data_IF_065915757697
#
_entry.id   IF_065915757697
#
_cell.length_a   1.000
_cell.length_b   1.000
_cell.length_c   1.000
_cell.angle_alpha   90.00
_cell.angle_beta   90.00
_cell.angle_gamma   90.00
#
_symmetry.space_group_name_H-M   'P 1'
#
loop_
_entity.id
_entity.type
_entity.pdbx_description
1 polymer ?
#
# COMPACT_ATOMS: atom_id res chain seq x y z
N UNK A 1 -12.35 -71.09 -11.58
CA UNK A 1 -12.59 -69.86 -12.16
C UNK A 1 -12.02 -68.98 -10.57
N UNK A 2 -10.84 -68.05 -11.08
CA UNK A 2 -10.36 -67.24 -9.96
C UNK A 2 -10.71 -65.97 -10.80
N UNK A 3 -11.49 -64.84 -10.22
CA UNK A 3 -11.63 -63.99 -10.99
C UNK A 3 -10.81 -62.89 -9.33
N UNK A 4 -9.79 -62.11 -10.35
CA UNK A 4 -9.20 -60.93 -9.61
C UNK A 4 -9.57 -59.55 -10.14
N UNK A 5 -10.38 -59.01 -8.55
CA UNK A 5 -10.79 -57.77 -9.10
C UNK A 5 -9.80 -56.62 -9.12
N UNK A 6 -9.33 -56.29 -10.10
CA UNK A 6 -8.22 -54.48 -10.21
C UNK A 6 -9.51 -53.40 -9.84
N UNK A 7 -9.10 -52.94 -8.57
CA UNK A 7 -9.58 -51.44 -8.45
C UNK A 7 -8.45 -50.63 -9.03
N UNK A 8 -9.08 -49.56 -10.46
CA UNK A 8 -8.72 -48.74 -10.91
C UNK A 8 -8.38 -47.52 -9.85
N UNK A 9 -7.67 -47.28 -8.59
CA UNK A 9 -7.68 -45.92 -7.97
C UNK A 9 -7.84 -44.81 -8.97
N UNK A 10 -8.72 -44.27 -9.01
CA UNK A 10 -9.05 -42.91 -9.71
C UNK A 10 -8.20 -41.50 -8.89
N UNK A 11 -7.08 -41.09 -8.90
CA UNK A 11 -6.95 -40.22 -8.15
C UNK A 11 -7.29 -38.69 -8.72
N UNK A 12 -8.15 -38.18 -8.30
CA UNK A 12 -8.75 -37.29 -8.74
C UNK A 12 -7.89 -35.73 -8.56
N UNK A 13 -7.03 -36.11 -9.15
CA UNK A 13 -6.23 -34.49 -8.98
C UNK A 13 -6.76 -33.03 -8.93
N UNK A 14 -7.10 -32.97 -7.95
CA UNK A 14 -8.17 -31.67 -7.83
C UNK A 14 -7.45 -30.24 -8.45
N UNK A 15 -7.03 -30.07 -9.66
CA UNK A 15 -6.49 -28.82 -9.70
C UNK A 15 -6.92 -28.12 -9.18
N UNK A 16 -6.33 -26.98 -8.28
CA UNK A 16 -6.70 -25.94 -7.41
C UNK A 16 -7.12 -24.74 -9.36
N UNK A 17 -8.36 -24.11 -9.05
CA UNK A 17 -8.78 -23.52 -9.87
C UNK A 17 -7.91 -22.16 -9.92
N UNK A 18 -6.98 -22.01 -11.27
CA UNK A 18 -6.54 -20.92 -11.49
C UNK A 18 -6.75 -20.38 -12.77
N UNK A 19 -7.18 -19.05 -11.68
CA UNK A 19 -7.11 -17.87 -12.72
C UNK A 19 -6.93 -16.76 -13.05
N UNK A 20 -5.59 -17.09 -12.60
CA UNK A 20 -3.76 -15.89 -12.73
C UNK A 20 -3.88 -16.40 -14.08
N UNK A 21 -3.71 -17.93 -14.70
CA UNK A 21 -3.07 -18.52 -15.42
C UNK A 21 -1.58 -19.08 -15.09
N UNK A 22 -1.78 -19.39 -14.13
CA UNK A 22 -0.05 -19.89 -13.72
C UNK A 22 0.26 -20.89 -14.73
N UNK A 23 -0.13 -21.53 -15.40
CA UNK A 23 0.12 -22.95 -16.01
C UNK A 23 0.75 -22.36 -17.43
N UNK A 24 0.13 -21.24 -17.76
CA UNK A 24 1.09 -20.16 -19.00
C UNK A 24 2.31 -19.37 -18.48
N UNK A 25 2.95 -20.01 -17.22
CA UNK A 25 4.36 -19.33 -16.58
C UNK A 25 4.80 -17.79 -16.62
N UNK A 26 5.22 -17.62 -16.62
CA UNK A 26 5.56 -16.06 -16.42
C UNK A 26 6.32 -15.37 -17.09
N UNK A 27 6.73 -14.17 -17.00
CA UNK A 27 7.71 -13.01 -17.69
C UNK A 27 8.21 -12.91 -16.69
N UNK A 28 10.00 -13.15 -17.36
CA UNK A 28 10.71 -12.88 -16.10
C UNK A 28 11.56 -11.89 -16.62
N UNK A 29 11.99 -10.81 -15.45
CA UNK A 29 12.27 -9.45 -15.87
C UNK A 29 13.32 -9.10 -14.53
N UNK A 30 14.64 -8.02 -15.13
CA UNK A 30 15.16 -7.82 -14.02
C UNK A 30 15.29 -6.22 -14.70
N UNK A 31 15.46 -5.32 -13.18
CA UNK A 31 15.80 -4.13 -13.08
C UNK A 31 17.33 -4.56 -12.61
N UNK A 32 18.44 -2.86 -12.35
CA UNK A 32 19.93 -3.09 -11.47
C UNK A 32 19.77 -3.70 -10.39
N UNK A 33 18.39 -3.57 -9.60
CA UNK A 33 18.04 -3.54 -7.97
C UNK A 33 17.45 -5.30 -8.15
N UNK A 34 16.63 -5.38 -8.97
CA UNK A 34 16.02 -6.80 -8.82
C UNK A 34 16.06 -7.50 -9.65
N UNK A 35 15.41 -8.78 -9.11
CA UNK A 35 14.50 -10.29 -10.32
C UNK A 35 13.56 -9.93 -10.24
N UNK A 36 12.50 -10.33 -10.77
CA UNK A 36 11.03 -10.36 -10.62
C UNK A 36 10.24 -11.20 -11.66
N UNK A 37 9.33 -11.54 -11.19
CA UNK A 37 8.34 -12.37 -12.57
C UNK A 37 6.97 -11.83 -12.50
N UNK A 38 6.32 -11.36 -13.29
CA UNK A 38 4.66 -11.29 -13.76
C UNK A 38 4.67 -12.92 -14.22
N UNK A 39 3.09 -13.01 -13.39
CA UNK A 39 2.53 -14.27 -13.84
C UNK A 39 1.96 -13.67 -15.72
N UNK A 40 2.11 -14.26 -16.39
CA UNK A 40 2.27 -14.36 -18.12
C UNK A 40 0.68 -13.48 -18.18
N UNK A 41 -0.08 -14.40 -17.80
CA UNK A 41 -1.39 -13.89 -18.19
C UNK A 41 -2.28 -12.49 -17.79
N UNK A 42 -2.21 -12.54 -16.50
CA UNK A 42 -2.45 -11.43 -15.56
C UNK A 42 -1.94 -10.08 -15.55
N UNK A 43 -0.55 -10.31 -15.67
CA UNK A 43 0.49 -10.03 -15.51
C UNK A 43 0.63 -8.34 -14.09
N UNK A 44 -0.18 -10.14 -13.64
CA UNK A 44 0.49 -9.18 -11.42
C UNK A 44 1.58 -9.73 -11.22
N UNK A 45 2.24 -8.94 -10.37
CA UNK A 45 3.74 -9.17 -9.59
C UNK A 45 3.29 -10.72 -8.87
N UNK A 46 4.25 -11.67 -9.21
CA UNK A 46 4.57 -12.86 -8.69
C UNK A 46 5.62 -13.08 -7.75
N UNK A 47 6.83 -12.50 -7.86
CA UNK A 47 7.82 -12.87 -7.50
C UNK A 47 8.59 -11.41 -7.54
N UNK A 48 9.37 -10.29 -6.51
CA UNK A 48 9.77 -9.23 -6.02
C UNK A 48 11.79 -9.87 -4.95
N UNK A 49 12.53 -10.11 -5.95
CA UNK A 49 13.89 -10.61 -5.21
C UNK A 49 14.67 -9.29 -5.55
N UNK A 50 15.72 -8.72 -4.25
CA UNK A 50 17.20 -8.25 -4.49
C UNK A 50 17.78 -9.10 -5.63
N UNK A 51 18.38 -7.81 -6.26
CA UNK A 51 19.35 -8.79 -7.14
C UNK A 51 20.52 -9.11 -6.51
N UNK A 52 20.53 -10.36 -6.87
CA UNK A 52 22.06 -11.39 -6.21
C UNK A 52 21.22 -11.83 -4.78
N UNK A 53 19.91 -11.44 -4.17
CA UNK A 53 19.50 -12.43 -3.23
C UNK A 53 18.50 -13.51 -3.79
N UNK A 54 18.06 -13.99 -2.42
CA UNK A 54 16.91 -15.40 -2.88
C UNK A 54 15.79 -14.80 -2.10
N UNK A 55 15.74 -13.85 -1.21
CA UNK A 55 14.78 -13.49 -0.22
C UNK A 55 13.65 -13.15 -1.17
N UNK A 56 12.15 -13.51 -1.36
CA UNK A 56 11.25 -13.15 -1.86
C UNK A 56 10.66 -12.25 -0.87
N UNK A 57 9.96 -11.00 -1.54
CA UNK A 57 9.31 -9.63 -0.47
C UNK A 57 7.77 -10.80 -0.79
N UNK A 58 7.35 -11.18 -1.87
CA UNK A 58 6.01 -11.88 -2.05
C UNK A 58 5.87 -12.80 -1.88
N UNK A 59 4.68 -13.74 -1.12
CA UNK A 59 4.20 -14.77 -1.38
C UNK A 59 4.30 -16.22 -2.10
N UNK A 60 5.87 -15.59 -2.64
CA UNK A 60 5.28 -17.05 -3.73
C UNK A 60 5.06 -18.21 -3.99
N UNK A 61 5.81 -19.12 -2.89
CA UNK A 61 5.49 -20.05 -1.93
C UNK A 61 4.03 -20.54 -2.08
N UNK A 62 3.16 -19.28 -1.83
CA UNK A 62 1.71 -19.34 -1.78
C UNK A 62 0.72 -18.90 -3.07
N UNK A 63 1.58 -18.50 -4.08
CA UNK A 63 1.16 -18.60 -5.19
C UNK A 63 0.19 -19.27 -5.78
N UNK A 64 0.44 -20.44 -5.56
CA UNK A 64 -0.75 -21.50 -6.29
C UNK A 64 -1.94 -21.54 -5.43
N UNK A 65 -1.95 -21.12 -4.46
CA UNK A 65 -2.74 -21.21 -3.61
C UNK A 65 -3.84 -20.05 -3.46
N UNK A 66 -3.36 -18.91 -4.37
CA UNK A 66 -3.76 -17.59 -4.28
C UNK A 66 -4.47 -17.19 -6.04
N UNK A 67 -4.43 -18.26 -6.65
CA UNK A 67 -4.53 -18.13 -8.12
C UNK A 67 -6.22 -17.78 -8.37
N UNK A 68 -6.88 -18.07 -7.33
CA UNK A 68 -8.44 -17.47 -7.79
C UNK A 68 -8.45 -16.19 -7.29
N UNK A 69 -9.85 -16.04 -8.34
CA UNK A 69 -11.02 -14.54 -8.10
C UNK A 69 -10.99 -14.24 -6.65
N UNK A 70 -11.10 -12.58 -6.57
CA UNK A 70 -11.31 -12.28 -5.01
C UNK A 70 -10.09 -12.47 -4.33
N UNK A 71 -8.54 -13.09 -4.53
CA UNK A 71 -7.18 -12.82 -4.00
C UNK A 71 -6.54 -11.84 -5.09
N UNK A 72 -6.02 -11.13 -4.20
CA UNK A 72 -5.27 -9.61 -4.52
C UNK A 72 -3.67 -9.84 -5.11
N UNK A 73 -2.99 -9.30 -5.80
CA UNK A 73 -1.85 -9.36 -6.15
C UNK A 73 -1.37 -7.40 -6.65
N UNK A 74 0.29 -7.37 -5.93
CA UNK A 74 0.66 -6.58 -6.87
C UNK A 74 0.43 -6.00 -8.28
N UNK A 75 -0.10 -4.70 -8.75
CA UNK A 75 -0.34 -4.75 -10.08
C UNK A 75 -2.14 -5.10 -9.96
N UNK A 76 -2.38 -5.89 -9.40
CA UNK A 76 -4.15 -5.26 -9.15
C UNK A 76 -4.47 -3.91 -8.75
N UNK A 77 -5.74 -3.34 -9.23
CA UNK A 77 -6.51 -2.34 -8.91
C UNK A 77 -7.54 -2.18 -9.01
N UNK A 78 -7.84 -1.50 -7.20
CA UNK A 78 -9.54 -1.26 -7.23
C UNK A 78 -9.88 0.12 -7.15
N UNK A 79 -11.39 0.37 -7.63
CA UNK A 79 -11.32 1.76 -7.85
C UNK A 79 -13.22 1.71 -7.26
N UNK A 80 -13.42 3.39 -7.39
CA UNK A 80 -14.81 3.57 -7.10
C UNK A 80 -15.24 5.12 -7.99
N UNK A 81 -15.94 4.75 -9.12
CA UNK A 81 -16.34 5.73 -9.76
C UNK A 81 -17.95 6.56 -9.79
N UNK A 82 -18.31 8.09 -10.08
CA UNK A 82 -19.78 7.74 -10.68
C UNK A 82 -19.22 9.04 -11.99
N UNK A 83 -20.09 9.18 -12.46
CA UNK A 83 -20.84 9.96 -13.80
C UNK A 83 -21.25 11.56 -13.00
N UNK A 84 -21.18 12.21 -13.36
CA UNK A 84 -21.45 13.95 -12.83
C UNK A 84 -22.83 13.79 -12.68
N UNK A 85 -23.50 14.19 -11.76
CA UNK A 85 -24.85 14.19 -11.47
C UNK A 85 -25.48 12.47 -10.59
N UNK A 86 -24.77 11.38 -10.61
CA UNK A 86 -24.77 10.61 -9.83
C UNK A 86 -24.49 10.76 -8.69
N UNK A 87 -25.32 9.89 -7.69
CA UNK A 87 -24.73 9.95 -6.05
C UNK A 87 -24.42 8.70 -5.90
N UNK A 88 -24.80 7.89 -6.57
CA UNK A 88 -24.09 6.34 -6.12
C UNK A 88 -22.89 6.04 -6.25
N UNK A 89 -21.85 5.39 -6.13
CA UNK A 89 -20.62 4.84 -6.82
C UNK A 89 -20.83 3.53 -7.11
N UNK A 90 -20.22 3.27 -8.40
CA UNK A 90 -19.84 2.08 -9.36
C UNK A 90 -18.71 1.22 -8.70
N UNK A 91 -18.29 0.41 -8.58
CA UNK A 91 -17.17 -0.25 -8.29
C UNK A 91 -16.47 -1.22 -9.25
N UNK A 92 -14.99 -1.02 -9.27
CA UNK A 92 -14.56 -1.34 -10.41
C UNK A 92 -12.96 -2.12 -9.65
N UNK A 93 -13.13 -3.73 -9.70
CA UNK A 93 -11.62 -4.46 -9.50
C UNK A 93 -11.34 -5.20 -10.44
N UNK A 94 -10.05 -5.62 -10.65
CA UNK A 94 -9.10 -6.17 -11.43
C UNK A 94 -8.75 -7.71 -10.88
N UNK A 95 -9.09 -7.97 -9.02
CA UNK A 95 -9.12 -9.30 -9.00
C UNK A 95 -10.27 -10.21 -8.87
N UNK A 96 -11.48 -9.13 -8.85
CA UNK A 96 -13.25 -10.32 -8.43
C UNK A 96 -13.45 -10.83 -9.75
N UNK A 97 -13.08 -10.79 -11.10
CA UNK A 97 -13.23 -11.61 -12.36
C UNK A 97 -12.07 -11.84 -12.94
N UNK A 98 -10.75 -12.47 -12.81
CA UNK A 98 -9.65 -12.34 -13.60
C UNK A 98 -9.58 -12.99 -14.51
N UNK A 99 -9.18 -12.38 -15.82
CA UNK A 99 -8.88 -13.06 -17.59
C UNK A 99 -7.59 -12.15 -17.65
N UNK A 100 -7.35 -12.94 -18.99
CA UNK A 100 -5.91 -12.64 -19.84
C UNK A 100 -5.94 -11.37 -19.98
N UNK A 101 -5.28 -10.05 -19.45
CA UNK A 101 -5.04 -9.32 -20.23
C UNK A 101 -4.60 -8.55 -21.19
N UNK A 102 -5.01 -7.78 -22.20
CA UNK A 102 -4.24 -7.64 -23.15
C UNK A 102 -3.40 -6.94 -23.34
N UNK A 103 -2.54 -7.55 -23.51
CA UNK A 103 -0.73 -7.11 -23.66
C UNK A 103 -0.58 -5.81 -24.55
N UNK A 104 -0.07 -5.09 -24.20
CA UNK A 104 0.28 -3.76 -25.35
C UNK A 104 2.22 -3.87 -25.43
N UNK A 105 2.50 -3.24 -26.53
CA UNK A 105 4.12 -2.80 -26.64
C UNK A 105 4.60 -1.98 -26.04
N UNK A 106 5.64 -2.73 -25.17
CA UNK A 106 6.07 -1.72 -24.21
C UNK A 106 6.98 -0.73 -25.27
N UNK A 107 6.48 0.34 -24.81
CA UNK A 107 7.78 1.97 -24.84
C UNK A 107 9.34 1.23 -24.46
N UNK A 108 10.51 2.45 -24.68
CA UNK A 108 10.85 2.56 -23.75
C UNK A 108 11.18 3.06 -22.35
N UNK A 109 12.13 2.83 -21.86
CA UNK A 109 11.38 2.61 -19.98
C UNK A 109 10.75 1.72 -19.72
N UNK A 110 9.79 0.74 -20.44
CA UNK A 110 8.51 0.21 -20.05
C UNK A 110 8.80 -1.57 -20.26
N UNK A 111 8.95 -2.09 -18.61
CA UNK A 111 8.82 -3.65 -18.96
C UNK A 111 8.32 -4.31 -19.03
N UNK A 112 6.74 -3.81 -18.79
CA UNK A 112 5.41 -4.69 -19.30
C UNK A 112 4.63 -3.31 -19.31
N UNK A 113 3.23 -4.15 -20.50
CA UNK A 113 2.23 -2.72 -20.44
C UNK A 113 1.43 -3.68 -20.82
N UNK A 114 -0.06 -3.89 -20.41
CA UNK A 114 -1.21 -4.21 -20.29
C UNK A 114 -2.22 -3.25 -20.55
N UNK A 115 -3.65 -3.57 -21.18
CA UNK A 115 -4.90 -2.63 -20.81
C UNK A 115 -5.72 -3.95 -20.05
N UNK A 116 -6.08 -3.44 -19.18
CA UNK A 116 -7.01 -4.20 -18.13
C UNK A 116 -8.86 -4.69 -17.89
N UNK A 117 -9.11 -4.02 -19.16
CA UNK A 117 -9.96 -4.11 -19.77
C UNK A 117 -10.70 -5.54 -19.55
N UNK A 118 -10.66 -6.76 -20.01
CA UNK A 118 -10.87 -8.14 -19.85
C UNK A 118 -11.63 -8.87 -18.56
N UNK A 119 -10.37 -8.02 -17.02
CA UNK A 119 -10.67 -8.39 -16.39
C UNK A 119 -11.60 -6.99 -15.02
N UNK A 120 -11.87 -5.99 -15.87
CA UNK A 120 -13.44 -5.17 -15.30
C UNK A 120 -14.14 -5.05 -15.87
N UNK A 121 -15.13 -4.61 -14.66
CA UNK A 121 -16.41 -4.32 -15.20
C UNK A 121 -16.99 -3.59 -16.29
N UNK A 122 -17.60 -3.40 -17.61
CA UNK A 122 -17.82 -2.45 -18.15
C UNK A 122 -18.02 -1.48 -17.50
N UNK A 123 -17.63 -0.52 -18.30
CA UNK A 123 -18.01 0.97 -17.77
C UNK A 123 -16.85 2.06 -18.71
N UNK A 124 -17.18 3.72 -17.77
CA UNK A 124 -16.35 4.62 -19.14
C UNK A 124 -14.97 4.63 -19.18
N UNK A 125 -14.37 3.62 -18.11
CA UNK A 125 -12.90 3.81 -17.44
C UNK A 125 -12.03 2.94 -18.48
N UNK A 126 -10.95 3.15 -19.03
CA UNK A 126 -10.12 2.37 -19.78
C UNK A 126 -8.59 2.53 -18.97
N UNK A 127 -8.41 1.54 -18.38
CA UNK A 127 -7.20 1.40 -17.72
C UNK A 127 -6.16 0.67 -18.65
N UNK A 128 -4.91 1.11 -18.46
CA UNK A 128 -3.46 1.22 -18.69
C UNK A 128 -2.59 0.72 -17.39
N UNK A 129 -1.99 -0.78 -17.44
CA UNK A 129 -1.30 -0.63 -16.31
C UNK A 129 0.35 -1.11 -16.72
N UNK A 130 1.47 -0.03 -16.30
CA UNK A 130 2.54 -0.78 -17.08
C UNK A 130 3.67 -0.80 -15.37
N UNK A 131 4.52 -2.22 -15.89
CA UNK A 131 5.41 -2.23 -14.78
C UNK A 131 6.74 -1.36 -15.50
N UNK A 132 7.65 -0.90 -14.40
CA UNK A 132 8.87 0.22 -15.26
C UNK A 132 10.05 -0.17 -14.65
N UNK A 133 10.85 0.21 -15.58
CA UNK A 133 12.17 0.62 -14.58
C UNK A 133 12.53 2.10 -14.50
N UNK A 134 12.61 2.39 -13.17
CA UNK A 134 12.82 3.34 -12.74
C UNK A 134 14.12 3.75 -12.02
N UNK A 135 14.83 4.30 -12.99
CA UNK A 135 16.66 4.11 -12.25
C UNK A 135 17.05 2.90 -11.41
N UNK A 136 17.16 2.00 -12.16
CA UNK A 136 17.03 0.70 -11.41
C UNK A 136 16.20 -0.03 -10.90
N UNK A 137 15.33 0.91 -10.37
CA UNK A 137 13.95 -0.04 -9.50
C UNK A 137 13.15 -0.08 -10.00
N UNK A 138 11.99 -0.96 -9.48
CA UNK A 138 10.73 -1.60 -10.02
C UNK A 138 9.59 -0.57 -9.62
N UNK A 139 8.92 0.47 -10.76
CA UNK A 139 8.06 0.78 -11.00
C UNK A 139 6.59 0.26 -11.17
N UNK A 140 5.49 0.45 -10.97
CA UNK A 140 4.24 0.12 -10.79
C UNK A 140 3.81 1.52 -11.40
N UNK A 141 2.50 1.37 -12.20
CA UNK A 141 2.13 2.48 -12.97
C UNK A 141 0.67 2.00 -13.67
N UNK A 142 -0.65 2.65 -13.27
CA UNK A 142 -1.46 2.70 -13.97
C UNK A 142 -1.96 4.14 -14.76
N UNK A 143 -2.68 3.82 -15.80
CA UNK A 143 -3.45 5.37 -16.38
C UNK A 143 -4.36 4.81 -16.58
N UNK A 144 -5.67 6.00 -15.86
CA UNK A 144 -7.32 5.68 -16.28
C UNK A 144 -7.52 6.85 -16.75
N UNK A 145 -8.06 6.13 -18.00
CA UNK A 145 -8.74 7.60 -19.07
C UNK A 145 -9.88 7.31 -18.98
N UNK A 146 -10.77 8.43 -18.94
CA UNK A 146 -12.11 8.38 -19.56
C UNK A 146 -12.18 8.31 -21.10
N UNK A 147 -12.85 7.34 -21.40
CA UNK A 147 -13.47 6.75 -22.70
C UNK A 147 -14.76 7.03 -23.20
N UNK A 148 -15.50 7.51 -21.94
CA UNK A 148 -17.29 7.99 -22.03
C UNK A 148 -17.11 9.72 -22.73
N UNK A 149 -18.43 9.72 -22.80
CA UNK A 149 -18.66 11.15 -23.05
C UNK A 149 -19.14 11.98 -22.24
N UNK A 150 -18.84 11.82 -21.02
CA UNK A 150 -19.55 12.48 -19.20
C UNK A 150 -18.42 12.42 -18.53
N UNK A 151 -18.53 13.53 -18.01
CA UNK A 151 -17.22 13.38 -16.64
C UNK A 151 -17.84 12.96 -15.79
N UNK A 152 -16.47 11.97 -15.19
CA UNK A 152 -16.42 10.74 -14.10
C UNK A 152 -15.85 11.56 -12.88
N UNK A 153 -16.31 11.41 -11.98
CA UNK A 153 -15.55 11.57 -10.25
C UNK A 153 -15.25 9.99 -10.02
N UNK A 154 -13.72 9.97 -9.49
CA UNK A 154 -13.11 8.86 -9.11
C UNK A 154 -13.10 9.33 -7.68
N UNK A 155 -13.69 8.37 -6.44
CA UNK A 155 -13.92 8.61 -5.28
C UNK A 155 -12.99 7.66 -4.89
N UNK A 156 -12.56 6.63 -5.27
CA UNK A 156 -11.80 5.50 -4.87
C UNK A 156 -10.66 5.00 -5.70
N UNK A 157 -9.50 4.84 -5.47
CA UNK A 157 -8.34 4.52 -6.40
C UNK A 157 -7.46 3.35 -5.21
N UNK A 158 -7.48 2.48 -5.12
CA UNK A 158 -6.33 1.58 -4.67
C UNK A 158 -5.56 1.00 -5.61
N UNK A 159 -4.21 0.39 -5.01
CA UNK A 159 -3.21 -0.92 -5.35
C UNK A 159 -3.16 -2.18 -4.28
N UNK A 160 -3.45 -2.96 -4.33
CA UNK A 160 -3.12 -3.86 -3.46
C UNK A 160 -1.59 -3.71 -3.44
N UNK A 161 -1.65 -4.03 -1.53
CA UNK A 161 -0.14 -4.22 -1.50
C UNK A 161 0.18 -5.30 -0.47
N UNK A 162 0.12 -6.41 -1.36
CA UNK A 162 0.73 -7.82 -0.99
C UNK A 162 2.17 -7.96 -0.69
N UNK A 163 2.78 -8.31 0.77
CA UNK A 163 4.00 -8.81 0.67
C UNK A 163 3.93 -10.25 2.04
N UNK A 164 4.64 -11.04 1.88
CA UNK A 164 4.67 -12.36 2.60
C UNK A 164 4.97 -12.50 4.27
N UNK A 165 3.32 -11.85 4.75
CA UNK A 165 3.35 -12.31 6.12
C UNK A 165 2.70 -13.07 6.32
N UNK A 166 2.24 -14.51 5.70
CA UNK A 166 1.74 -15.37 5.91
C UNK A 166 2.84 -16.30 7.09
N UNK A 167 2.33 -15.50 8.31
CA UNK A 167 3.28 -17.03 9.35
C UNK A 167 2.30 -18.30 9.02
N UNK A 168 1.34 -18.24 9.42
CA UNK A 168 0.23 -19.02 9.55
C UNK A 168 0.60 -20.73 8.80
N UNK A 169 1.15 -21.68 9.33
CA UNK A 169 1.50 -23.04 9.20
C UNK A 169 2.51 -23.00 8.77
N UNK A 170 3.55 -22.15 9.22
CA UNK A 170 4.71 -22.29 9.24
C UNK A 170 5.59 -22.61 10.51
N UNK A 171 7.17 -23.37 9.85
CA UNK A 171 8.12 -23.22 11.43
C UNK A 171 8.76 -21.65 11.52
N UNK A 172 8.99 -21.61 12.52
CA UNK A 172 10.02 -20.43 13.23
C UNK A 172 10.77 -20.05 12.02
N UNK A 173 11.66 -21.41 11.91
CA UNK A 173 12.82 -21.42 10.59
C UNK A 173 12.11 -20.56 9.52
N UNK A 174 11.16 -21.62 9.00
CA UNK A 174 10.74 -20.87 7.55
C UNK A 174 9.72 -19.50 7.34
N UNK A 175 9.23 -19.12 8.44
CA UNK A 175 9.00 -17.77 8.99
C UNK A 175 10.16 -16.87 8.81
N UNK A 176 11.31 -17.13 9.35
CA UNK A 176 12.60 -16.36 9.23
C UNK A 176 12.70 -16.50 7.62
N UNK A 177 12.96 -17.37 6.94
CA UNK A 177 13.66 -17.32 5.76
C UNK A 177 12.44 -16.65 4.75
N UNK A 178 11.33 -16.48 4.89
CA UNK A 178 10.17 -16.67 3.73
C UNK A 178 9.29 -15.57 3.73
N UNK A 179 9.81 -15.33 5.61
CA UNK A 179 8.43 -13.99 5.66
C UNK A 179 8.82 -12.39 5.93
N UNK A 180 8.23 -11.40 5.68
CA UNK A 180 8.40 -10.17 5.80
C UNK A 180 7.17 -9.74 6.46
N UNK A 181 7.51 -8.05 7.53
CA UNK A 181 6.48 -7.44 7.77
C UNK A 181 6.50 -6.10 7.05
N UNK A 182 5.32 -5.42 6.91
CA UNK A 182 5.14 -4.29 6.33
C UNK A 182 4.57 -3.33 7.06
N UNK A 183 5.40 -2.15 7.38
CA UNK A 183 4.82 -0.91 8.47
C UNK A 183 4.59 0.04 8.04
N UNK A 184 2.99 0.59 7.18
CA UNK A 184 2.79 1.87 6.10
C UNK A 184 3.24 2.98 7.06
N UNK A 185 3.42 4.05 6.87
CA UNK A 185 2.99 5.55 6.77
C UNK A 185 2.40 6.03 6.14
N UNK A 186 0.79 6.24 6.95
CA UNK A 186 0.19 7.30 5.80
C UNK A 186 -0.01 8.47 5.26
N UNK A 187 1.61 9.27 5.32
CA UNK A 187 2.31 9.95 5.34
C UNK A 187 1.90 10.88 3.64
N UNK A 188 0.89 11.15 3.09
CA UNK A 188 0.36 11.39 1.89
C UNK A 188 1.35 11.10 0.98
N UNK A 189 1.80 12.06 0.25
CA UNK A 189 2.90 12.31 -0.55
C UNK A 189 4.53 11.91 0.18
N UNK A 190 4.37 11.80 1.34
CA UNK A 190 5.69 11.28 2.12
C UNK A 190 5.02 9.81 2.37
N UNK A 191 3.94 9.37 2.08
CA UNK A 191 3.57 7.91 2.26
C UNK A 191 4.58 6.57 1.71
N UNK A 192 4.59 6.20 2.59
CA UNK A 192 5.64 4.77 2.24
C UNK A 192 4.94 3.45 2.94
N UNK A 193 5.44 1.98 2.27
CA UNK A 193 5.31 0.88 2.66
C UNK A 193 7.03 0.20 3.24
N UNK A 194 7.38 0.30 4.61
CA UNK A 194 8.53 -0.41 4.65
C UNK A 194 8.57 -2.17 5.00
N UNK A 195 9.51 -2.37 4.69
CA UNK A 195 9.30 -4.42 4.29
C UNK A 195 10.63 -4.77 4.89
N UNK A 196 10.43 -5.56 5.81
CA UNK A 196 11.77 -5.59 6.86
C UNK A 196 11.12 -7.19 6.54
N UNK A 197 12.80 -8.41 6.18
CA UNK A 197 12.51 -9.51 6.60
C UNK A 197 12.73 -10.09 7.75
N UNK A 198 11.39 -11.19 8.57
CA UNK A 198 11.82 -11.37 9.77
C UNK A 198 13.06 -11.76 9.99
N UNK A 199 13.80 -12.58 9.42
CA UNK A 199 15.17 -12.55 10.37
C UNK A 199 15.85 -11.44 10.85
N UNK A 200 15.54 -10.03 10.31
CA UNK A 200 16.05 -9.06 10.60
C UNK A 200 17.93 -8.79 10.20
N UNK A 201 17.40 -9.60 9.21
CA UNK A 201 18.85 -9.35 8.34
C UNK A 201 18.81 -8.70 7.12
N UNK A 202 19.99 -8.66 6.21
CA UNK A 202 19.73 -8.91 4.35
C UNK A 202 19.12 -7.50 4.07
N UNK A 203 19.03 -7.41 2.75
CA UNK A 203 18.10 -5.91 2.13
C UNK A 203 16.82 -6.18 2.84
N UNK A 204 15.99 -4.58 2.72
CA UNK A 204 14.58 -4.64 3.11
C UNK A 204 14.05 -3.47 1.56
N UNK A 205 13.15 -3.56 2.00
CA UNK A 205 12.12 -2.66 1.06
C UNK A 205 11.68 -1.85 0.89
N UNK A 206 11.26 -0.94 0.37
CA UNK A 206 10.43 0.64 0.73
C UNK A 206 9.25 0.67 -0.69
N UNK A 207 8.20 0.83 -0.50
CA UNK A 207 7.49 1.39 -1.41
C UNK A 207 7.02 2.80 -1.32
N UNK A 208 7.14 3.41 -2.24
CA UNK A 208 7.04 5.08 -2.01
C UNK A 208 6.10 5.39 -3.41
N UNK A 209 5.81 6.81 -3.69
CA UNK A 209 4.76 7.53 -4.79
C UNK A 209 5.73 7.07 -5.61
N UNK A 210 5.44 7.18 -6.98
CA UNK A 210 6.00 7.37 -8.34
C UNK A 210 4.67 8.31 -8.83
N UNK A 211 4.87 9.59 -8.82
CA UNK A 211 3.80 11.00 -9.23
C UNK A 211 3.42 11.27 -8.38
N UNK A 212 2.48 11.72 -8.68
CA UNK A 212 1.09 12.39 -8.09
C UNK A 212 0.31 11.25 -7.05
N UNK A 213 1.05 10.61 -6.59
CA UNK A 213 0.70 9.25 -5.97
C UNK A 213 0.74 9.30 -4.27
N UNK A 214 0.03 9.97 -3.14
CA UNK A 214 -0.25 10.27 -1.93
C UNK A 214 -1.01 8.74 -1.03
N UNK A 215 -0.65 8.78 -0.20
CA UNK A 215 -1.16 7.17 0.43
C UNK A 215 -1.65 8.02 1.31
N UNK A 216 -3.56 7.94 0.96
CA UNK A 216 -4.60 8.98 1.77
C UNK A 216 -4.36 8.13 2.57
N UNK A 217 -5.13 6.36 2.31
CA UNK A 217 -5.22 5.55 3.65
C UNK A 217 -4.86 4.64 3.21
N UNK A 218 -4.72 3.27 4.49
CA UNK A 218 -4.01 2.11 4.16
C UNK A 218 -5.44 0.88 4.62
N UNK A 219 -5.67 0.80 3.60
CA UNK A 219 -7.15 0.29 3.95
C UNK A 219 -6.92 -1.61 3.95
N UNK A 220 -7.14 -2.38 4.97
CA UNK A 220 -7.50 -3.78 4.84
C UNK A 220 -8.19 -4.41 3.66
N UNK A 221 -7.31 -5.23 3.37
CA UNK A 221 -8.18 -5.67 1.57
C UNK A 221 -8.80 -7.44 1.93
N UNK A 222 -9.59 -7.64 1.83
CA UNK A 222 -10.07 -8.62 2.24
C UNK A 222 -10.38 -9.31 1.50
N UNK A 223 -9.63 -10.63 1.28
CA UNK A 223 -10.12 -11.65 0.21
C UNK A 223 -11.28 -12.55 0.28
N UNK A 224 -11.53 -12.94 -1.24
CA UNK A 224 -12.67 -14.48 -0.80
C UNK A 224 -12.02 -15.47 -0.37
N UNK A 225 -12.64 -16.09 0.80
CA UNK A 225 -12.69 -17.30 1.48
C UNK A 225 -12.51 -18.33 0.44
N UNK A 226 -11.51 -19.25 0.61
CA UNK A 226 -11.23 -20.47 0.38
C UNK A 226 -10.66 -21.49 0.79
N UNK A 227 -10.81 -22.74 1.11
CA UNK A 227 -10.03 -23.63 2.12
C UNK A 227 -9.03 -23.39 1.68
N UNK A 228 -8.41 -23.63 0.58
CA UNK A 228 -6.14 -23.76 0.69
C UNK A 228 -5.42 -22.41 1.04
N UNK A 229 -6.41 -21.38 0.88
CA UNK A 229 -5.86 -19.95 1.41
C UNK A 229 -6.90 -19.83 3.14
N UNK A 230 -7.01 -20.51 3.53
CA UNK A 230 -7.12 -20.30 4.84
C UNK A 230 -5.84 -20.67 6.14
N UNK A 231 -4.97 -19.02 5.47
CA UNK A 231 -3.82 -18.97 6.29
C UNK A 231 -4.75 -17.55 6.85
N UNK A 232 -5.62 -17.40 7.03
CA UNK A 232 -6.26 -16.06 7.83
C UNK A 232 -6.40 -16.62 9.56
N UNK A 233 -5.21 -16.40 10.16
CA UNK A 233 -5.10 -16.67 11.23
C UNK A 233 -4.65 -15.44 12.25
N UNK A 234 -4.26 -15.49 13.55
CA UNK A 234 -4.69 -14.60 14.23
C UNK A 234 -2.59 -14.41 14.20
N UNK A 235 -1.75 -14.97 13.36
CA UNK A 235 -0.42 -14.42 13.22
C UNK A 235 -0.27 -14.59 11.67
N UNK A 236 -1.32 -14.20 10.93
CA UNK A 236 -0.99 -13.72 9.38
C UNK A 236 -1.94 -12.15 9.61
N UNK A 237 -0.51 -10.90 9.53
CA UNK A 237 -0.85 -9.37 9.68
C UNK A 237 -2.15 -9.41 8.51
N UNK A 238 -2.11 -9.82 7.61
CA UNK A 238 -3.24 -9.37 6.73
C UNK A 238 -2.66 -8.68 5.29
N UNK A 239 -3.55 -8.74 4.50
CA UNK A 239 -3.06 -7.99 3.00
C UNK A 239 -3.96 -6.56 3.32
N UNK A 240 -3.08 -5.43 2.55
CA UNK A 240 -3.61 -4.43 2.67
C UNK A 240 -3.61 -3.76 1.33
N UNK A 241 -4.25 -2.31 1.04
CA UNK A 241 -4.36 -1.30 0.00
C UNK A 241 -3.96 -0.24 0.12
N UNK A 242 -2.83 0.24 -0.68
CA UNK A 242 -2.59 2.02 -0.86
C UNK A 242 -3.34 2.36 -1.15
N UNK A 243 -4.09 3.17 -0.92
CA UNK A 243 -5.64 3.82 -1.07
C UNK A 243 -4.79 5.25 -1.51
N UNK A 244 -5.36 5.95 -2.78
CA UNK A 244 -4.67 7.22 -2.95
C UNK A 244 -5.53 8.88 -3.38
N UNK A 245 -7.07 7.99 -3.45
CA UNK A 245 -8.23 8.97 -3.07
C UNK A 245 -9.19 7.90 -2.13
N UNK A 246 -10.19 8.25 -1.16
CA UNK A 246 -11.07 7.39 -0.52
C UNK A 246 -12.10 8.02 -0.15
N UNK A 247 -12.65 9.27 -0.88
CA UNK A 247 -13.77 9.99 -0.98
C UNK A 247 -15.21 8.68 -0.57
N UNK A 248 -15.01 7.93 -1.72
CA UNK A 248 -16.19 6.95 -2.06
C UNK A 248 -16.38 6.04 -0.43
N UNK A 249 -15.35 5.79 -0.26
CA UNK A 249 -15.09 4.73 1.25
C UNK A 249 -15.74 5.39 2.31
N UNK A 250 -15.26 7.30 2.79
CA UNK A 250 -15.71 8.09 3.48
C UNK A 250 -17.42 8.22 3.27
N UNK A 251 -17.64 8.76 2.05
CA UNK A 251 -19.27 8.48 2.32
C UNK A 251 -19.94 7.33 2.33
N UNK A 252 -19.07 6.37 2.25
CA UNK A 252 -19.66 4.69 2.54
C UNK A 252 -19.66 4.04 4.14
N UNK A 253 -18.60 3.22 3.83
CA UNK A 253 -18.32 2.46 4.86
C UNK A 253 -17.44 2.93 6.11
N UNK A 254 -16.88 4.50 5.53
CA UNK A 254 -16.45 5.17 6.88
C UNK A 254 -17.39 6.23 7.11
N UNK A 255 -18.47 6.63 7.10
CA UNK A 255 -19.25 7.16 7.28
C UNK A 255 -19.16 8.01 8.53
N UNK A 256 -19.38 7.15 9.67
CA UNK A 256 -18.98 6.92 11.04
C UNK A 256 -17.65 7.33 11.88
N UNK A 257 -17.09 7.38 10.63
CA UNK A 257 -15.48 7.29 11.04
C UNK A 257 -14.85 8.67 10.77
N UNK A 258 -13.32 8.85 11.14
CA UNK A 258 -13.58 10.49 11.13
C UNK A 258 -11.15 10.10 10.71
N UNK A 259 -11.47 9.72 9.41
CA UNK A 259 -9.70 9.35 8.49
C UNK A 259 -8.89 10.13 8.89
N UNK A 260 -7.81 9.97 9.03
CA UNK A 260 -6.46 10.47 9.70
C UNK A 260 -6.21 11.44 8.67
N UNK A 261 -6.28 11.19 7.00
CA UNK A 261 -6.35 12.19 5.82
C UNK A 261 -7.75 12.45 5.56
N UNK A 262 -7.41 13.63 4.94
CA UNK A 262 -8.93 14.39 4.31
C UNK A 262 -9.43 13.40 3.24
N UNK A 263 -10.45 12.93 3.25
CA UNK A 263 -10.43 12.30 1.77
C UNK A 263 -10.69 13.12 0.92
N UNK A 264 -10.51 12.27 -0.36
CA UNK A 264 -10.40 13.11 -1.34
C UNK A 264 -10.90 12.15 -2.51
N UNK A 265 -10.88 12.93 -3.75
CA UNK A 265 -11.36 12.28 -5.24
C UNK A 265 -11.26 13.11 -6.42
N UNK A 266 -10.75 12.46 -7.71
CA UNK A 266 -10.53 13.57 -8.94
C UNK A 266 -11.83 13.02 -9.72
N UNK A 267 -11.98 14.51 -10.43
CA UNK A 267 -12.99 14.29 -11.93
C UNK A 267 -11.65 14.38 -13.05
N UNK A 268 -12.25 13.31 -14.09
CA UNK A 268 -11.67 13.53 -15.37
C UNK A 268 -13.19 13.69 -16.69
N UNK A 269 -12.52 14.85 -17.27
CA UNK A 269 -13.63 14.86 -18.50
C UNK A 269 -13.25 13.77 -19.39
N UNK A 270 -14.10 14.17 -20.31
CA UNK A 270 -14.21 12.82 -21.87
C UNK A 270 -12.95 13.07 -22.28
N UNK A 271 -12.07 12.15 -22.67
CA UNK A 271 -10.43 11.95 -22.92
C UNK A 271 -9.28 12.02 -21.87
N UNK A 272 -9.73 13.01 -20.87
CA UNK A 272 -8.34 13.23 -20.04
C UNK A 272 -8.28 12.16 -19.64
N UNK A 273 -7.13 11.80 -19.21
CA UNK A 273 -6.23 10.74 -18.18
C UNK A 273 -5.59 11.67 -16.85
N UNK A 274 -6.00 10.79 -15.85
CA UNK A 274 -4.54 10.63 -14.56
C UNK A 274 -4.10 9.25 -14.57
N UNK A 275 -2.46 9.25 -13.79
CA UNK A 275 -1.87 8.53 -13.66
C UNK A 275 -1.29 8.82 -12.19
N UNK A 276 -1.40 7.36 -12.07
CA UNK A 276 -0.69 7.27 -10.17
C UNK A 276 0.32 6.05 -10.71
N UNK A 277 1.03 5.42 -9.13
CA UNK A 277 2.05 4.78 -9.37
C UNK A 277 2.81 4.71 -8.15
N UNK A 278 3.85 3.45 -7.86
CA UNK A 278 4.52 3.29 -7.03
C UNK A 278 5.90 3.05 -7.23
N UNK A 279 6.51 2.60 -6.48
CA UNK A 279 8.17 2.68 -6.56
C UNK A 279 8.39 1.99 -5.79
N UNK A 280 9.14 0.82 -5.96
CA UNK A 280 9.57 -0.14 -5.08
C UNK A 280 11.04 -0.17 -4.98
N UNK A 281 11.83 0.41 -4.12
CA UNK A 281 12.97 0.46 -3.66
C UNK A 281 13.90 -0.15 -3.01
N UNK A 282 15.31 -1.14 -3.27
CA UNK A 282 15.91 -1.67 -2.45
C UNK A 282 16.81 -0.97 -1.36
N UNK A 283 16.70 -1.48 0.00
CA UNK A 283 17.33 -0.62 1.33
C UNK A 283 18.76 -1.60 1.11
N UNK A 284 19.58 -1.99 0.77
CA UNK A 284 20.60 -2.50 0.64
C UNK A 284 21.31 -2.56 1.66
N UNK A 285 21.54 -1.80 2.85
CA UNK A 285 21.78 -1.74 4.28
C UNK A 285 21.00 -2.19 4.96
N UNK A 286 19.81 -3.07 4.73
CA UNK A 286 18.96 -3.30 5.72
C UNK A 286 17.81 -2.55 6.22
N UNK A 287 17.23 -2.64 7.24
CA UNK A 287 16.22 -1.55 7.72
C UNK A 287 16.63 -0.48 8.15
N UNK A 288 18.35 -0.35 8.62
CA UNK A 288 18.64 0.95 8.80
C UNK A 288 18.92 1.69 7.29
N UNK A 289 18.74 1.13 6.47
CA UNK A 289 18.92 2.06 5.00
C UNK A 289 17.75 2.98 4.90
N UNK A 290 16.13 2.16 5.26
CA UNK A 290 15.12 2.69 4.59
C UNK A 290 14.87 4.42 4.48
N UNK A 291 15.00 4.72 5.36
CA UNK A 291 15.27 6.53 5.51
C UNK A 291 16.12 6.82 4.56
N UNK A 292 17.07 6.35 4.05
CA UNK A 292 18.08 7.15 2.67
C UNK A 292 17.63 6.32 1.59
N UNK A 293 17.05 4.82 1.17
CA UNK A 293 16.44 4.76 0.61
C UNK A 293 14.73 5.60 0.12
N UNK A 294 14.27 5.94 0.95
CA UNK A 294 12.73 6.78 0.86
C UNK A 294 13.32 8.42 0.30
N UNK A 295 14.30 9.06 1.00
CA UNK A 295 15.01 10.01 0.50
C UNK A 295 15.40 10.10 -0.42
N UNK A 296 15.88 8.68 -1.39
CA UNK A 296 16.49 8.79 -2.49
C UNK A 296 15.54 8.33 -4.10
N UNK A 297 14.49 8.39 -3.45
CA UNK A 297 13.07 8.42 -4.60
C UNK A 297 12.69 10.05 -4.45
N UNK A 298 13.29 11.05 -3.89
CA UNK A 298 12.41 12.47 -3.56
C UNK A 298 11.18 12.35 -2.81
N UNK A 299 11.06 11.53 -1.74
CA UNK A 299 9.96 11.17 -0.89
C UNK A 299 10.44 11.81 0.36
N UNK A 300 9.40 12.79 1.34
CA UNK A 300 10.24 13.66 2.34
C UNK A 300 10.16 12.35 3.68
N UNK A 301 10.76 12.83 4.29
CA UNK A 301 10.70 11.88 5.54
C UNK A 301 10.73 12.74 6.89
N UNK A 302 9.86 12.27 7.53
CA UNK A 302 9.60 12.85 8.90
C UNK A 302 10.16 11.80 10.55
N UNK A 303 10.94 11.99 11.35
CA UNK A 303 11.20 11.35 12.39
C UNK A 303 10.99 12.70 13.82
N UNK A 304 9.87 11.71 14.64
CA UNK A 304 9.37 12.43 16.10
C UNK A 304 10.28 11.80 16.87
N UNK A 305 10.60 12.71 17.97
CA UNK A 305 11.54 12.21 19.00
C UNK A 305 10.23 13.01 20.40
N UNK A 306 10.49 12.18 21.43
CA UNK A 306 10.32 10.99 21.87
C UNK A 306 9.76 9.78 20.64
N UNK A 307 8.61 10.26 19.90
CA UNK A 307 7.45 10.05 19.18
C UNK A 307 6.28 10.47 18.83
N UNK A 308 5.03 10.11 18.60
CA UNK A 308 4.39 10.70 18.17
C UNK A 308 3.17 10.55 18.83
N UNK A 309 3.40 9.90 19.64
CA UNK A 309 2.49 9.92 20.95
C UNK A 309 2.94 11.35 22.13
N UNK A 310 2.55 12.35 22.59
CA UNK A 310 3.00 13.44 22.95
C UNK A 310 2.02 14.03 23.93
N UNK A 311 2.66 14.26 25.66
CA UNK A 311 2.05 14.78 26.53
C UNK A 311 1.63 16.54 26.33
N UNK A 312 0.59 16.91 26.97
CA UNK A 312 0.59 18.20 27.06
C UNK A 312 2.18 18.92 27.71
N UNK A 313 2.14 20.01 27.82
CA UNK A 313 3.32 20.68 28.37
C UNK A 313 4.82 19.80 28.72
N UNK A 314 5.09 19.20 27.84
CA UNK A 314 6.20 18.88 27.52
C UNK A 314 6.36 18.95 25.45
N UNK A 315 7.70 19.76 25.09
CA UNK A 315 7.70 19.91 23.91
C UNK A 315 8.67 18.48 23.13
N UNK A 316 7.84 18.21 22.05
CA UNK A 316 8.91 17.24 21.21
C UNK A 316 9.40 17.90 19.79
N UNK A 317 10.25 17.02 19.75
CA UNK A 317 10.95 17.48 18.43
C UNK A 317 10.55 16.91 17.49
N UNK A 318 10.58 17.13 15.87
CA UNK A 318 10.43 17.02 14.54
C UNK A 318 11.36 17.47 13.66
N UNK A 319 12.10 16.10 13.65
CA UNK A 319 13.00 16.37 12.03
C UNK A 319 12.74 16.65 10.62
N UNK A 320 11.83 17.23 9.70
CA UNK A 320 12.06 16.81 8.30
C UNK A 320 13.01 16.82 7.72
N UNK A 321 13.16 15.91 6.59
CA UNK A 321 14.12 16.23 5.38
C UNK A 321 13.29 16.19 4.36
N UNK A 322 13.48 16.72 3.26
CA UNK A 322 13.50 16.71 2.46
C UNK A 322 14.42 17.52 1.09
N UNK A 323 14.30 17.52 -0.36
CA UNK A 323 14.85 18.10 -1.33
C UNK A 323 14.08 19.60 -1.55
N UNK A 324 12.83 19.69 -0.57
CA UNK A 324 12.29 20.58 -1.15
C UNK A 324 12.31 21.31 0.35
N UNK A 325 11.83 22.87 0.39
CA UNK A 325 11.99 23.67 1.35
C UNK A 325 10.17 23.59 2.27
N UNK A 326 10.34 22.90 3.10
CA UNK A 326 9.36 23.53 3.70
C UNK A 326 8.49 24.98 3.48
N UNK A 327 7.53 24.40 2.77
CA UNK A 327 6.53 25.95 3.03
C UNK A 327 5.28 26.36 3.85
N UNK A 328 4.51 25.71 4.48
CA UNK A 328 3.77 25.91 5.41
C UNK A 328 3.64 24.61 6.05
N UNK A 329 3.23 24.85 7.97
CA UNK A 329 2.99 23.73 9.02
C UNK A 329 1.73 24.28 9.39
N UNK A 330 0.69 22.89 9.69
CA UNK A 330 -0.80 23.86 10.26
C UNK A 330 -1.10 22.18 10.59
N UNK A 331 -1.76 22.59 11.46
CA UNK A 331 -2.58 21.40 12.79
C UNK A 331 -3.85 21.51 12.10
N UNK A 332 -4.33 20.06 12.62
CA UNK A 332 -5.75 19.69 12.67
C UNK A 332 -6.11 18.86 13.62
N UNK A 333 -6.85 19.94 15.30
CA UNK A 333 -7.11 20.84 14.76
C UNK A 333 -6.57 21.91 15.26
N UNK A 334 -6.98 22.87 14.22
CA UNK A 334 -6.14 24.23 14.41
C UNK A 334 -5.65 24.97 15.75
N UNK A 335 -4.68 25.26 15.76
CA UNK A 335 -4.08 25.78 17.17
C UNK A 335 -3.79 24.76 18.03
N UNK A 336 -3.55 23.28 17.58
CA UNK A 336 -3.91 22.09 18.44
C UNK A 336 -2.61 22.25 18.94
N UNK A 337 -1.44 22.44 18.10
CA UNK A 337 0.45 22.21 18.00
C UNK A 337 0.54 23.70 17.69
N UNK A 338 1.60 23.76 18.23
CA UNK A 338 2.92 25.24 17.69
C UNK A 338 3.67 24.75 17.83
N UNK A 339 4.38 24.30 15.90
CA UNK A 339 5.14 24.19 15.58
C UNK A 339 6.52 25.60 15.45
N UNK A 340 7.60 25.65 15.72
CA UNK A 340 8.99 26.16 16.07
C UNK A 340 9.94 25.39 15.23
N UNK A 341 10.44 26.42 14.08
CA UNK A 341 11.94 26.02 13.37
C UNK A 341 12.69 26.52 14.24
N UNK A 342 13.62 25.41 14.74
CA UNK A 342 14.96 25.17 16.04
C UNK A 342 16.24 25.58 15.05
N UNK A 343 16.44 24.58 13.84
CA UNK A 343 17.41 24.83 12.93
C UNK A 343 16.82 24.27 11.20
N UNK A 344 18.07 24.37 10.51
CA UNK A 344 17.19 23.50 9.21
C UNK A 344 16.96 22.24 9.51
N UNK A 345 15.71 22.16 9.34
CA UNK A 345 14.80 20.43 9.25
C UNK A 345 14.47 20.23 10.23
N UNK A 346 14.88 20.69 11.77
CA UNK A 346 14.87 20.72 13.01
C UNK A 346 13.76 22.02 13.63
N UNK A 347 12.20 20.69 14.14
CA UNK A 347 11.32 21.67 14.94
C UNK A 347 11.11 21.47 16.05
N UNK A 348 10.14 22.29 17.15
CA UNK A 348 9.86 21.77 18.18
C UNK A 348 8.73 21.99 18.20
N UNK A 349 7.54 20.77 18.48
CA UNK A 349 6.32 20.42 18.40
C UNK A 349 5.99 20.75 19.85
N UNK A 350 5.34 22.05 20.05
CA UNK A 350 4.41 22.29 21.57
C UNK A 350 3.19 21.97 21.62
N UNK A 351 2.18 20.81 21.99
CA UNK A 351 0.89 20.52 22.41
C UNK A 351 0.34 21.82 22.95
N UNK A 352 -0.82 22.17 22.49
CA UNK A 352 -1.75 23.51 23.31
C UNK A 352 -2.13 23.11 24.62
N UNK A 353 -2.32 23.86 25.74
CA UNK A 353 -3.00 23.44 26.88
C UNK A 353 -4.26 22.80 26.97
N UNK A 354 -5.03 22.89 25.44
CA UNK A 354 -6.49 22.15 25.51
C UNK A 354 -6.27 21.40 24.43
N UNK A 355 -5.56 20.98 24.02
CA UNK A 355 -5.32 19.75 23.19
C UNK A 355 -5.31 18.16 23.36
N UNK A 356 -6.50 17.83 22.99
CA UNK A 356 -6.35 16.45 23.30
C UNK A 356 -6.95 15.32 22.67
N UNK A 357 -6.41 13.85 22.46
CA UNK A 357 -6.71 12.91 21.39
C UNK A 357 -5.58 13.09 19.88
N UNK A 358 -6.52 13.08 19.08
CA UNK A 358 -5.89 12.66 17.56
C UNK A 358 -5.54 14.61 17.05
N UNK A 359 -4.24 14.51 16.68
CA UNK A 359 -3.98 16.01 16.15
C UNK A 359 -2.93 15.73 14.99
N UNK A 360 -3.44 15.82 13.69
CA UNK A 360 -2.75 16.39 12.18
C UNK A 360 -1.92 17.24 12.51
N UNK A 361 -0.75 17.04 11.92
CA UNK A 361 -0.04 18.18 11.42
C UNK A 361 0.41 17.62 9.94
N UNK A 362 0.11 18.80 8.99
CA UNK A 362 0.36 18.96 7.79
C UNK A 362 1.67 19.91 7.25
N UNK A 363 2.19 19.38 6.87
CA UNK A 363 3.55 19.61 6.31
C UNK A 363 3.20 20.02 4.03
N UNK A 364 3.39 21.48 4.13
CA UNK A 364 3.06 21.59 3.06
C UNK A 364 4.71 22.08 2.35
N UNK A 365 5.29 21.20 0.93
CA UNK A 365 6.95 22.11 0.53
C UNK A 365 6.54 22.55 -0.78
N UNK A 366 7.57 23.47 -0.66
CA UNK A 366 7.63 24.40 -1.84
C UNK A 366 7.64 23.61 -3.64
N UNK A 367 7.48 22.34 -3.36
CA UNK A 367 7.17 21.46 -5.05
C UNK A 367 6.03 21.12 -4.85
N UNK A 368 5.11 21.58 -4.18
CA UNK A 368 3.92 20.99 -3.61
C UNK A 368 3.21 19.85 -3.02
N UNK A 369 4.01 19.09 -2.76
CA UNK A 369 4.17 17.72 -1.90
C UNK A 369 3.47 18.01 -0.93
N UNK A 370 2.67 17.26 -0.08
CA UNK A 370 1.69 17.29 1.36
C UNK A 370 1.96 16.18 2.27
N UNK A 371 2.62 16.26 3.03
CA UNK A 371 3.30 14.97 4.03
C UNK A 371 2.37 15.57 5.12
N UNK A 372 1.97 14.86 5.98
CA UNK A 372 1.24 14.20 7.08
C UNK A 372 1.58 13.55 8.47
N UNK A 373 2.00 14.27 9.73
CA UNK A 373 2.60 13.21 10.87
C UNK A 373 1.19 13.17 12.14
N UNK A 374 0.90 12.20 11.89
CA UNK A 374 -0.18 12.34 12.84
C UNK A 374 0.22 11.64 14.60
N UNK A 375 -0.28 12.99 15.33
CA UNK A 375 0.35 13.11 16.62
C UNK A 375 -1.16 12.60 17.42
N UNK A 376 -0.76 11.52 19.00
CA UNK A 376 -1.64 11.49 19.70
C UNK A 376 -1.27 12.91 20.95
N UNK A 377 -2.00 13.40 21.94
CA UNK A 377 -2.02 14.72 22.58
C UNK A 377 -2.53 14.32 23.30
N UNK A 378 -1.64 13.74 24.76
CA UNK A 378 -2.44 13.33 25.85
C UNK A 378 -1.99 14.53 27.06
N UNK A 379 -3.07 14.04 28.10
CA UNK A 379 -2.69 14.29 29.29
C UNK A 379 -0.97 14.76 29.92
N UNK A 380 -0.68 15.89 30.91
CA UNK A 380 0.70 15.99 30.95
C UNK A 380 0.83 14.54 31.79
N UNK A 381 2.20 14.43 31.95
CA UNK A 381 2.78 12.39 32.34
C UNK A 381 2.48 12.43 33.77
N UNK A 382 2.27 13.23 34.80
CA UNK A 382 2.10 13.59 36.01
C UNK A 382 0.47 12.98 36.35
N UNK A 383 -0.48 13.59 35.48
CA UNK A 383 -2.20 13.82 35.49
C UNK A 383 -2.79 12.42 34.84
N UNK A 384 -1.90 11.89 33.74
CA UNK A 384 -2.47 10.47 32.93
C UNK A 384 -2.11 9.75 34.32
N UNK A 385 -0.78 9.66 35.22
CA UNK A 385 -0.83 8.49 35.95
C UNK A 385 -1.57 8.75 36.89
N UNK A 386 -1.76 9.68 37.49
CA UNK A 386 -2.41 10.05 38.45
C UNK A 386 -4.45 9.59 38.08
N UNK A 387 -4.62 9.81 37.27
CA UNK A 387 -5.84 9.25 36.55
C UNK A 387 -6.19 8.04 36.34
N UNK A 388 -5.17 7.00 36.22
CA UNK A 388 -5.08 5.60 36.12
C UNK A 388 -5.06 5.20 37.74
N UNK A 389 -4.48 5.75 38.41
CA UNK A 389 -4.31 5.53 39.67
C UNK A 389 -6.14 5.29 40.69
N UNK A 390 -6.30 6.44 40.56
CA UNK A 390 -8.12 6.65 40.84
C UNK A 390 -8.62 5.67 39.83
N UNK A 391 -8.89 5.50 38.54
CA UNK A 391 -9.29 4.83 37.89
C UNK A 391 -9.70 3.42 38.79
N UNK A 392 -8.51 2.75 39.16
CA UNK A 392 -8.29 1.39 39.51
C UNK A 392 -8.38 1.15 41.22
N UNK A 393 -8.69 2.41 41.58
CA UNK A 393 -8.85 2.42 43.42
C UNK A 393 -9.78 2.82 43.85
N UNK A 394 -10.53 3.91 42.46
CA UNK A 394 -11.89 4.42 43.65
C UNK A 394 -13.29 4.64 42.43
N UNK A 395 -12.61 3.95 41.64
CA UNK A 395 -14.23 3.79 40.06
C UNK A 395 -15.00 2.31 40.26
#
# INVERSE_FOLDING_TARGET
>A
MKFTLVFAGLVATVFCQDNLGLSNGYITLTTANFNLQLVRNAQVLASLKPAGDTFDFLPFDYLSKRARNGQYHWGDITFRYRQSGATAWTDGNSASARQTVTALTAGSGVLASSRLGPTLPTGPLNITREWLDVSGDLGLRFTIQNSGSSAVEIGSLGFPAEFNSIFTNRLATDMQRLCSLSDPYIGMHAGQIRVAPIRGTGAALVVTPLGDTPLEAYRNLPETYYSDTAYGSQTFEGFYEWQTLTKAWAENEWRAQTPWNTPSSKTLQPGQSLQFGVRFSVAKSGVRGLDAAVRGTNTPTAVGVPGYIVPRGEPAQLFLQSQSAVKSLVSEPAGALTVTLVSSGKYTVTPSASAWGRVRLTITYADNKIQTVHYYVTKPSTEAVASLGRFLTTS
#
